data_IF_824746871946
#
_entry.id   IF_824746871946
#
_cell.length_a   1.000
_cell.length_b   1.000
_cell.length_c   1.000
_cell.angle_alpha   90.00
_cell.angle_beta   90.00
_cell.angle_gamma   90.00
#
_symmetry.space_group_name_H-M   'P 1'
#
loop_
_entity.id
_entity.type
_entity.pdbx_description
1 polymer ?
#
# COMPACT_ATOMS: atom_id res chain seq x y z
N UNK A 1 5.93 16.94 -14.13
CA UNK A 1 6.08 17.66 -12.57
C UNK A 1 5.88 16.49 -11.60
N UNK A 2 6.51 16.16 -10.68
CA UNK A 2 6.51 14.91 -10.06
C UNK A 2 4.81 14.86 -9.18
N UNK A 3 4.55 13.76 -8.97
CA UNK A 3 3.31 13.43 -8.34
C UNK A 3 3.96 12.17 -7.08
N UNK A 4 3.01 12.56 -5.99
CA UNK A 4 3.33 11.58 -4.80
C UNK A 4 1.60 11.54 -4.59
N UNK A 5 1.35 10.39 -4.23
CA UNK A 5 0.13 9.64 -3.76
C UNK A 5 -0.02 9.53 -2.16
N UNK A 6 -0.52 10.30 -1.31
CA UNK A 6 -0.58 10.49 0.29
C UNK A 6 -1.91 9.44 0.64
N UNK A 7 -3.06 9.20 -0.16
CA UNK A 7 -3.91 8.93 0.41
C UNK A 7 -4.58 7.55 0.41
N UNK A 8 -3.59 6.46 0.06
CA UNK A 8 -3.78 5.06 -0.50
C UNK A 8 -4.22 4.34 0.42
N UNK A 9 -5.20 3.47 -0.01
CA UNK A 9 -6.06 2.43 1.35
C UNK A 9 -5.70 0.89 0.50
N UNK A 10 -4.80 -0.05 0.77
CA UNK A 10 -4.50 -1.66 0.69
C UNK A 10 -5.49 -1.80 1.06
N UNK A 11 -5.73 -3.58 0.34
CA UNK A 11 -6.01 -4.73 1.13
C UNK A 11 -6.16 -5.16 3.00
N UNK A 12 -5.18 -4.30 3.50
CA UNK A 12 -5.14 -4.48 4.89
C UNK A 12 -6.34 -3.42 5.66
N UNK A 13 -7.20 -2.58 4.83
CA UNK A 13 -8.02 -1.76 5.38
C UNK A 13 -9.23 -3.08 4.76
N UNK A 14 -9.73 -3.84 5.73
CA UNK A 14 -10.89 -5.18 5.42
C UNK A 14 -11.90 -4.31 4.64
N UNK A 15 -12.57 -5.07 3.90
CA UNK A 15 -14.20 -4.84 3.44
C UNK A 15 -14.08 -3.43 2.50
N UNK A 16 -12.86 -3.05 2.49
CA UNK A 16 -13.06 -1.96 1.74
C UNK A 16 -11.73 -1.45 0.76
N UNK A 17 -10.54 -1.89 1.05
CA UNK A 17 -9.54 -1.89 0.26
C UNK A 17 -9.27 -3.47 -0.48
N UNK A 18 -8.86 -3.10 -1.96
CA UNK A 18 -8.62 -4.27 -2.63
C UNK A 18 -7.31 -4.90 -2.99
N UNK A 19 -6.79 -3.87 -3.73
CA UNK A 19 -5.18 -3.58 -4.18
C UNK A 19 -4.25 -4.28 -2.65
N UNK A 20 -3.24 -5.12 -2.92
CA UNK A 20 -2.23 -5.63 -1.75
C UNK A 20 -0.82 -4.36 -1.86
N UNK A 21 -0.29 -4.34 -0.78
CA UNK A 21 0.34 -2.72 -0.61
C UNK A 21 2.38 -3.49 -1.67
N UNK A 22 2.07 -4.79 -2.15
CA UNK A 22 3.58 -5.22 -2.63
C UNK A 22 3.38 -4.51 -4.26
N UNK A 23 1.93 -4.99 -4.59
CA UNK A 23 1.34 -4.53 -5.94
C UNK A 23 1.72 -3.03 -6.65
N UNK A 24 1.26 -2.40 -5.28
CA UNK A 24 0.53 -0.98 -5.01
C UNK A 24 2.23 -0.30 -5.72
N UNK A 25 3.33 -0.65 -4.49
CA UNK A 25 4.23 0.56 -4.96
C UNK A 25 5.19 -0.09 -5.77
N UNK A 26 5.19 -1.06 -6.17
CA UNK A 26 5.80 -1.77 -7.72
C UNK A 26 5.21 -0.73 -8.54
N UNK A 27 3.33 -0.90 -8.65
CA UNK A 27 3.02 -0.06 -9.86
C UNK A 27 3.39 1.36 -9.92
N UNK A 28 3.49 2.20 -8.34
CA UNK A 28 3.88 3.50 -8.40
C UNK A 28 5.12 3.69 -8.43
N UNK A 29 6.19 2.48 -8.80
CA UNK A 29 7.44 2.69 -9.30
C UNK A 29 7.67 3.15 -10.89
N UNK A 30 6.53 1.81 -11.57
CA UNK A 30 6.50 1.72 -12.48
C UNK A 30 5.87 2.92 -13.64
N UNK A 31 4.88 3.77 -12.80
CA UNK A 31 4.31 5.01 -13.21
C UNK A 31 5.25 6.05 -12.98
N UNK A 32 6.55 6.32 -12.17
CA UNK A 32 7.27 7.36 -11.89
C UNK A 32 7.14 7.58 -11.17
N UNK A 33 6.42 7.22 -9.92
CA UNK A 33 5.94 8.13 -9.10
C UNK A 33 6.81 8.80 -8.07
N UNK A 34 6.68 10.41 -7.39
CA UNK A 34 7.80 10.84 -6.54
C UNK A 34 7.90 10.07 -4.85
N UNK A 35 6.32 9.37 -4.81
CA UNK A 35 5.97 9.22 -3.35
C UNK A 35 4.88 7.99 -3.53
N UNK A 36 4.44 7.66 -2.41
CA UNK A 36 3.18 7.05 -2.80
C UNK A 36 3.28 6.77 -0.49
N UNK A 37 2.33 6.99 0.33
CA UNK A 37 2.09 6.72 0.97
C UNK A 37 0.67 5.88 1.34
N UNK A 38 1.03 4.48 2.21
CA UNK A 38 0.11 3.91 2.08
C UNK A 38 -0.29 3.89 3.71
N UNK A 39 -1.91 4.22 3.54
CA UNK A 39 -2.99 4.80 4.63
C UNK A 39 -3.77 3.98 5.10
N UNK A 40 -3.64 3.24 5.37
CA UNK A 40 -4.56 1.65 5.92
C UNK A 40 -5.72 2.19 7.01
N UNK A 41 -7.06 1.99 7.20
CA UNK A 41 -7.75 2.50 8.31
C UNK A 41 -7.21 1.47 9.57
N UNK A 42 -6.51 2.65 10.63
CA UNK A 42 -6.46 1.90 11.78
C UNK A 42 -5.21 0.99 11.99
N UNK A 43 -4.41 0.62 10.81
CA UNK A 43 -3.33 0.14 10.61
C UNK A 43 -2.34 0.38 9.87
N UNK A 44 -1.04 -0.32 10.32
CA UNK A 44 0.67 -0.01 9.29
C UNK A 44 0.78 -1.15 9.01
N UNK A 45 -0.19 -2.40 8.96
CA UNK A 45 -0.19 -3.48 8.29
C UNK A 45 0.69 -3.58 7.05
N UNK A 46 -0.10 -2.91 6.30
CA UNK A 46 0.16 -2.51 4.59
C UNK A 46 1.46 -1.68 4.49
N UNK A 47 1.76 -0.76 4.97
CA UNK A 47 3.27 -0.06 5.22
C UNK A 47 4.16 -1.08 5.29
N UNK A 48 3.98 -2.19 6.44
CA UNK A 48 5.41 -3.12 6.90
C UNK A 48 5.31 -3.88 5.39
N UNK A 49 4.39 -4.45 4.39
CA UNK A 49 4.63 -5.54 3.52
C UNK A 49 4.98 -4.36 2.28
N UNK A 50 4.75 -3.12 1.89
CA UNK A 50 5.07 -2.13 1.19
C UNK A 50 6.28 -2.30 1.26
N UNK A 51 7.20 -2.09 2.23
CA UNK A 51 8.41 -1.61 2.55
C UNK A 51 8.93 -2.59 2.31
N UNK A 52 9.09 -3.97 2.64
CA UNK A 52 9.72 -5.74 2.21
C UNK A 52 9.88 -5.29 0.76
N UNK A 53 8.46 -5.28 0.25
CA UNK A 53 8.71 -5.19 -1.48
C UNK A 53 9.94 -4.28 -1.87
N UNK A 54 9.93 -2.83 -1.63
CA UNK A 54 10.48 -1.82 -1.82
C UNK A 54 12.17 -2.23 -1.71
N UNK A 55 12.17 -2.51 -0.78
CA UNK A 55 13.70 -3.00 0.01
C UNK A 55 14.17 -4.47 -1.53
N UNK A 56 13.31 -5.15 -1.74
CA UNK A 56 13.43 -6.30 -2.82
C UNK A 56 13.74 -5.23 -4.03
N UNK A 57 13.25 -4.53 -4.58
CA UNK A 57 13.46 -3.72 -5.68
C UNK A 57 14.15 -3.27 -5.76
N UNK A 58 14.80 -2.35 -4.24
CA UNK A 58 15.89 -1.78 -4.88
C UNK A 58 16.87 -2.72 -4.44
N UNK A 59 17.08 -3.82 -4.02
CA UNK A 59 18.27 -5.00 -3.75
C UNK A 59 17.98 -5.87 -5.78
N UNK A 60 17.35 -5.47 -6.60
CA UNK A 60 17.09 -6.19 -7.57
C UNK A 60 17.70 -4.96 -8.44
N UNK A 61 17.25 -3.73 -8.44
CA UNK A 61 18.08 -2.63 -8.99
C UNK A 61 19.59 -2.16 -8.83
N UNK A 62 20.15 -2.30 -7.36
CA UNK A 62 21.18 -2.61 -7.41
C UNK A 62 21.84 -3.47 -7.55
N UNK A 63 21.29 -4.84 -7.90
CA UNK A 63 22.26 -6.09 -8.80
C UNK A 63 22.79 -5.93 -9.70
N UNK A 64 21.34 -4.98 -11.00
CA UNK A 64 21.82 -4.71 -12.47
C UNK A 64 22.37 -3.30 -12.18
N UNK A 65 23.65 -3.50 -11.98
CA UNK A 65 24.96 -3.24 -12.47
C UNK A 65 25.45 -3.23 -14.14
N UNK A 66 25.57 -2.20 -14.76
CA UNK A 66 25.58 -2.05 -16.08
C UNK A 66 26.91 -3.04 -17.05
N UNK A 67 26.29 -4.04 -16.99
CA UNK A 67 26.89 -5.03 -18.82
C UNK A 67 25.69 -4.67 -19.58
N UNK A 68 26.20 -3.65 -20.40
CA UNK A 68 25.72 -3.22 -21.93
C UNK A 68 24.29 -3.59 -22.21
N UNK A 69 23.46 -3.31 -21.10
CA UNK A 69 21.80 -3.97 -21.05
C UNK A 69 21.46 -3.12 -22.66
N UNK A 70 21.26 -3.96 -23.34
CA UNK A 70 20.54 -3.82 -24.85
C UNK A 70 19.10 -3.39 -24.30
N UNK A 71 18.45 -2.61 -24.66
CA UNK A 71 16.67 -2.00 -24.25
C UNK A 71 16.18 -3.82 -24.51
N UNK A 72 16.42 -4.43 -25.00
CA UNK A 72 15.85 -5.62 -25.12
C UNK A 72 15.79 -6.50 -24.37
N UNK A 73 16.80 -6.23 -22.67
CA UNK A 73 17.20 -7.16 -21.97
C UNK A 73 16.68 -7.00 -20.86
N UNK A 74 16.27 -5.77 -20.18
CA UNK A 74 15.80 -5.57 -19.21
C UNK A 74 14.12 -5.84 -18.98
N UNK A 75 13.53 -6.55 -20.22
CA UNK A 75 12.19 -7.41 -20.18
C UNK A 75 11.90 -8.25 -18.75
N UNK A 76 11.62 -7.97 -17.28
CA UNK A 76 11.10 -7.88 -16.42
C UNK A 76 9.59 -8.50 -16.82
N UNK A 77 9.07 -9.45 -17.74
CA UNK A 77 8.25 -9.77 -17.44
C UNK A 77 7.26 -9.58 -16.85
N UNK A 78 6.03 -8.76 -16.67
CA UNK A 78 5.12 -8.78 -15.80
C UNK A 78 3.89 -10.19 -16.25
N UNK A 79 4.51 -11.46 -15.55
CA UNK A 79 3.45 -12.38 -16.12
C UNK A 79 2.56 -11.87 -14.48
N UNK A 80 1.68 -11.35 -14.73
CA UNK A 80 0.16 -11.52 -14.47
C UNK A 80 0.21 -13.02 -14.01
N UNK A 81 0.56 -13.14 -12.56
CA UNK A 81 0.45 -14.51 -11.55
C UNK A 81 -0.96 -14.37 -10.61
N UNK A 82 -1.74 -14.77 -11.15
CA UNK A 82 -2.83 -15.08 -10.97
C UNK A 82 -3.08 -16.02 -9.30
N UNK A 83 -2.70 -15.04 -8.76
CA UNK A 83 -3.03 -16.16 -7.18
C UNK A 83 -4.43 -16.40 -6.67
N UNK A 84 -4.38 -17.41 -6.73
CA UNK A 84 -6.12 -17.83 -5.65
C UNK A 84 -5.32 -17.39 -4.35
N UNK A 85 -6.00 -16.61 -3.68
CA UNK A 85 -6.15 -16.42 -2.44
C UNK A 85 -6.79 -17.52 -1.55
N UNK A 86 -5.81 -18.29 -0.37
CA UNK A 86 -6.48 -19.74 0.41
C UNK A 86 -7.88 -19.37 1.24
N UNK A 87 -8.32 -17.95 1.85
CA UNK A 87 -9.25 -17.18 1.93
C UNK A 87 -10.42 -17.25 1.52
N UNK A 88 -10.56 -17.22 -0.52
CA UNK A 88 -11.73 -17.55 -0.79
C UNK A 88 -12.48 -18.61 -0.58
N UNK A 89 -13.36 -18.25 -0.05
CA UNK A 89 -14.68 -18.88 -0.07
C UNK A 89 -15.56 -20.10 -0.91
N UNK A 90 -14.32 -19.73 -1.97
CA UNK A 90 -15.04 -20.63 -3.29
C UNK A 90 -14.48 -21.84 -3.66
N UNK A 91 -15.16 -22.84 -4.11
CA UNK A 91 -14.32 -24.38 -4.51
C UNK A 91 -13.53 -23.56 -5.78
N UNK A 92 -12.03 -24.94 -5.73
CA UNK A 92 -11.56 -24.56 -7.50
C UNK A 92 -12.77 -24.56 -8.17
N UNK A 93 -13.62 -25.48 -8.27
CA UNK A 93 -14.31 -25.93 -9.52
C UNK A 93 -15.51 -24.36 -9.82
N UNK A 94 -15.35 -23.48 -8.68
CA UNK A 94 -16.12 -22.43 -8.94
C UNK A 94 -15.40 -21.29 -9.73
N UNK A 95 -14.47 -21.11 -9.08
CA UNK A 95 -13.57 -20.04 -9.60
C UNK A 95 -13.12 -20.65 -11.36
N UNK A 96 -12.59 -22.06 -11.31
CA UNK A 96 -12.45 -22.55 -12.78
C UNK A 96 -13.30 -22.20 -13.62
N UNK A 97 -14.68 -22.25 -13.23
CA UNK A 97 -15.71 -22.46 -14.10
C UNK A 97 -16.04 -20.86 -14.35
N UNK A 98 -15.94 -19.33 -13.08
CA UNK A 98 -16.44 -18.12 -13.41
C UNK A 98 -14.70 -17.31 -13.92
N UNK A 99 -13.68 -18.15 -14.00
CA UNK A 99 -12.78 -18.01 -14.84
C UNK A 99 -12.51 -17.85 -16.68
N UNK A 100 -13.28 -19.18 -16.48
CA UNK A 100 -13.48 -19.77 -18.02
C UNK A 100 -14.46 -19.13 -18.72
N UNK A 101 -14.94 -18.39 -18.14
CA UNK A 101 -16.31 -17.28 -19.04
C UNK A 101 -15.85 -15.80 -19.24
N UNK A 102 -14.87 -15.29 -18.08
CA UNK A 102 -14.57 -13.82 -18.26
C UNK A 102 -13.86 -13.79 -19.48
N UNK A 103 -13.86 -12.92 -20.45
CA UNK A 103 -12.97 -12.39 -21.40
C UNK A 103 -11.79 -12.08 -20.77
N UNK A 104 -11.16 -11.63 -21.67
CA UNK A 104 -9.60 -11.77 -20.80
C UNK A 104 -9.93 -10.23 -20.64
N UNK A 105 -9.90 -9.27 -19.35
CA UNK A 105 -9.36 -8.28 -19.76
C UNK A 105 -8.04 -7.85 -20.58
N UNK A 106 -8.53 -6.95 -21.18
CA UNK A 106 -7.47 -6.26 -22.46
C UNK A 106 -6.39 -5.94 -21.26
N UNK A 107 -5.63 -6.62 -21.80
CA UNK A 107 -3.76 -6.12 -20.80
C UNK A 107 -3.91 -4.68 -21.50
N UNK A 108 -3.80 -3.77 -20.13
CA UNK A 108 -3.86 -2.65 -20.84
C UNK A 108 -3.30 -2.60 -21.67
N UNK A 109 -3.03 -1.71 -23.12
CA UNK A 109 -2.34 -1.94 -24.09
C UNK A 109 -1.04 -1.34 -23.67
N UNK A 110 0.21 -1.77 -23.76
CA UNK A 110 1.41 -0.96 -23.77
C UNK A 110 1.62 -0.12 -24.17
N UNK A 111 1.52 0.91 -23.47
CA UNK A 111 2.01 2.29 -24.40
C UNK A 111 3.23 2.07 -25.25
N UNK A 112 3.47 2.28 -26.04
CA UNK A 112 4.77 1.77 -26.57
C UNK A 112 5.92 2.09 -26.08
N UNK A 113 5.86 3.02 -25.04
CA UNK A 113 6.99 3.02 -23.74
C UNK A 113 6.56 2.30 -22.96
N UNK A 114 6.82 0.85 -22.57
CA UNK A 114 6.32 -0.04 -21.58
C UNK A 114 7.57 0.97 -20.96
N UNK A 115 6.97 1.37 -19.08
CA UNK A 115 8.03 1.84 -18.50
C UNK A 115 8.80 -0.05 -17.29
N UNK A 116 10.09 0.20 -18.10
CA UNK A 116 11.21 -0.04 -16.97
C UNK A 116 10.88 0.83 -15.63
N UNK A 117 11.07 0.26 -14.89
CA UNK A 117 11.20 0.43 -13.37
C UNK A 117 11.92 2.12 -13.59
N UNK A 118 11.10 3.18 -13.88
CA UNK A 118 11.55 4.66 -14.02
C UNK A 118 12.56 5.41 -12.60
N UNK A 119 11.86 4.88 -11.33
CA UNK A 119 12.31 5.34 -10.57
C UNK A 119 11.61 4.63 -9.41
N UNK A 120 12.40 4.15 -7.74
CA UNK A 120 12.02 3.73 -6.98
C UNK A 120 11.03 4.56 -6.59
N UNK A 121 10.20 4.67 -5.92
CA UNK A 121 9.26 5.83 -5.17
C UNK A 121 9.54 5.83 -3.75
N UNK A 122 9.52 7.07 -2.86
CA UNK A 122 9.48 7.32 -1.27
C UNK A 122 9.25 6.75 -0.71
N UNK A 123 8.51 5.67 -0.19
CA UNK A 123 7.46 5.39 0.56
C UNK A 123 7.24 5.92 2.11
N UNK A 124 5.80 6.61 1.99
CA UNK A 124 5.56 7.66 3.10
C UNK A 124 4.84 6.51 4.52
N UNK A 125 5.06 6.61 5.70
CA UNK A 125 4.14 5.58 6.40
C UNK A 125 3.08 6.42 7.01
N UNK A 126 1.95 6.13 6.81
CA UNK A 126 0.71 6.64 7.30
C UNK A 126 -0.26 5.82 7.50
N UNK A 127 -1.50 6.19 8.28
CA UNK A 127 -2.69 5.16 8.61
C UNK A 127 -4.25 6.40 8.58
N UNK A 128 -4.99 5.86 8.16
CA UNK A 128 -5.85 6.38 8.07
C UNK A 128 -6.63 6.16 9.67
N UNK A 129 -6.75 7.58 10.21
CA UNK A 129 -7.08 6.98 11.98
C UNK A 129 -9.01 7.53 11.65
N UNK A 130 -9.72 6.69 12.31
CA UNK A 130 -11.34 6.51 12.54
C UNK A 130 -11.33 7.06 14.18
N UNK A 131 -12.40 7.76 14.20
CA UNK A 131 -12.69 8.00 15.69
C UNK A 131 -13.92 7.47 15.54
N UNK A 132 -14.50 7.28 17.07
CA UNK A 132 -15.56 6.26 17.77
C UNK A 132 -16.77 7.16 17.81
N UNK A 133 -15.97 8.84 18.69
CA UNK A 133 -16.92 9.76 18.61
C UNK A 133 -17.19 11.25 17.61
N UNK A 134 -16.48 10.83 16.81
CA UNK A 134 -16.51 11.70 15.95
C UNK A 134 -16.72 11.02 14.59
N UNK A 135 -17.07 11.32 13.60
CA UNK A 135 -17.31 11.07 11.77
C UNK A 135 -16.04 11.64 11.03
N UNK A 136 -15.26 12.23 11.78
CA UNK A 136 -13.90 12.67 11.37
C UNK A 136 -13.18 11.51 11.05
N UNK A 137 -12.47 11.88 9.53
CA UNK A 137 -10.88 11.01 9.48
C UNK A 137 -9.61 11.85 8.86
N UNK A 138 -8.63 11.11 9.53
CA UNK A 138 -7.95 12.28 9.67
C UNK A 138 -6.62 11.13 9.10
N UNK A 139 -5.68 10.94 7.63
CA UNK A 139 -4.65 10.72 7.47
C UNK A 139 -3.65 11.32 8.57
N UNK A 140 -3.03 10.40 9.34
CA UNK A 140 -1.70 10.36 10.14
C UNK A 140 -0.56 10.18 9.27
N UNK A 141 0.45 10.77 9.11
CA UNK A 141 1.47 10.43 8.43
C UNK A 141 2.28 10.74 9.40
N UNK A 142 3.88 9.98 9.29
CA UNK A 142 5.03 9.71 10.20
C UNK A 142 6.59 10.36 9.34
N UNK A 143 6.52 11.41 10.08
CA UNK A 143 7.72 12.07 8.52
C UNK A 143 9.46 11.26 9.51
N UNK A 144 8.90 10.84 11.01
CA UNK A 144 10.28 9.96 11.46
C UNK A 144 9.88 9.28 12.35
N UNK A 145 11.30 8.14 13.07
CA UNK A 145 10.93 7.35 14.42
C UNK A 145 10.15 7.45 15.27
N UNK A 146 10.18 8.38 15.72
CA UNK A 146 9.71 9.16 16.93
C UNK A 146 7.55 9.01 16.45
N UNK A 147 7.63 9.70 15.48
CA UNK A 147 6.31 9.60 14.99
C UNK A 147 5.59 8.46 14.65
N UNK A 148 6.35 7.94 13.90
CA UNK A 148 6.18 6.26 13.68
C UNK A 148 5.94 5.55 15.18
N UNK A 149 6.86 5.49 16.19
CA UNK A 149 6.83 5.32 17.64
C UNK A 149 5.54 5.24 18.46
N UNK A 150 5.15 6.73 18.28
CA UNK A 150 3.65 7.29 18.64
C UNK A 150 2.68 6.85 18.11
N UNK A 151 2.60 6.81 17.04
CA UNK A 151 1.35 6.60 15.98
C UNK A 151 1.33 5.18 16.28
N UNK A 152 2.47 4.23 16.44
CA UNK A 152 1.75 2.60 17.12
C UNK A 152 1.80 2.89 18.26
N UNK A 153 1.56 3.89 19.02
CA UNK A 153 1.04 3.45 20.84
C UNK A 153 -0.42 3.55 20.66
N UNK A 154 -0.50 4.88 19.44
CA UNK A 154 -1.93 5.39 19.64
C UNK A 154 -3.10 3.91 18.93
N UNK A 155 -2.44 3.23 17.84
CA UNK A 155 -3.00 2.02 17.70
C UNK A 155 -3.10 0.87 18.33
N UNK A 156 -2.06 1.00 19.11
CA UNK A 156 -1.96 -0.33 20.36
C UNK A 156 -2.82 -0.02 21.56
N UNK A 157 -2.77 1.49 21.66
CA UNK A 157 -4.51 1.25 22.54
C UNK A 157 -5.87 1.55 22.05
N UNK A 158 -5.71 1.89 20.46
CA UNK A 158 -7.24 1.78 20.25
C UNK A 158 -7.84 0.34 20.04
N UNK A 159 -6.66 -0.32 19.30
CA UNK A 159 -7.02 -2.07 19.75
C UNK A 159 -7.10 -2.71 20.44
N UNK A 160 -6.25 -1.61 22.19
CA UNK A 160 -6.51 -2.85 23.16
C UNK A 160 -7.83 -2.38 24.01
N UNK A 161 -8.77 -1.45 23.57
CA UNK A 161 -9.61 -1.39 23.90
C UNK A 161 -11.18 -1.40 22.77
N UNK A 162 -10.96 -2.17 21.84
CA UNK A 162 -11.81 -2.85 20.99
C UNK A 162 -12.20 -4.18 21.09
N UNK A 163 -12.71 -4.77 20.80
CA UNK A 163 -12.65 -6.36 19.76
C UNK A 163 -11.88 -6.98 19.30
N UNK A 164 -11.54 -8.25 18.82
CA UNK A 164 -11.10 -8.59 17.66
C UNK A 164 -10.81 -7.94 16.47
N UNK A 165 -10.20 -7.23 15.62
CA UNK A 165 -10.14 -6.85 14.63
C UNK A 165 -10.49 -5.03 14.79
N UNK A 166 -11.21 -4.59 15.40
CA UNK A 166 -11.62 -3.54 15.95
C UNK A 166 -10.70 -2.57 16.11
N UNK A 167 -10.36 -0.86 16.43
CA UNK A 167 -9.53 -0.13 17.02
C UNK A 167 -10.51 1.03 17.33
N UNK A 168 -10.54 0.77 19.16
CA UNK A 168 -11.53 2.32 19.49
C UNK A 168 -10.74 3.57 19.84
N UNK A 169 -10.39 4.27 19.05
CA UNK A 169 -10.13 5.83 19.00
C UNK A 169 -10.90 6.88 19.25
N UNK A 170 -11.07 7.69 20.45
CA UNK A 170 -10.81 8.61 20.68
C UNK A 170 -10.96 10.01 19.61
N UNK A 171 -10.88 11.59 19.64
CA UNK A 171 -10.62 12.28 19.07
C UNK A 171 -9.27 12.86 19.84
N UNK A 172 -9.90 12.79 21.32
CA UNK A 172 -9.35 13.33 22.25
C UNK A 172 -7.39 12.48 22.46
N UNK A 173 -8.00 10.51 22.36
CA UNK A 173 -6.62 9.89 21.83
C UNK A 173 -5.79 11.03 21.00
N UNK A 174 -5.81 11.34 19.77
CA UNK A 174 -5.26 12.05 19.08
C UNK A 174 -4.74 13.49 19.20
N UNK A 175 -6.00 14.27 19.95
CA UNK A 175 -4.91 15.71 20.96
C UNK A 175 -4.09 15.00 22.10
N UNK A 176 -4.02 14.25 22.65
CA UNK A 176 -3.00 13.79 24.28
C UNK A 176 -1.59 13.42 23.73
N UNK A 177 -1.49 12.87 22.08
CA UNK A 177 -0.13 12.69 21.34
C UNK A 177 0.83 13.61 21.26
N UNK A 178 1.86 13.59 21.69
CA UNK A 178 2.72 14.68 21.90
C UNK A 178 2.95 15.49 19.82
N UNK A 179 3.51 16.44 19.49
CA UNK A 179 3.43 17.27 18.42
C UNK A 179 4.67 16.05 17.43
N UNK A 180 4.24 15.97 16.28
CA UNK A 180 5.15 15.14 15.61
C UNK A 180 4.38 14.66 14.19
N UNK A 181 3.32 13.85 14.33
CA UNK A 181 2.39 13.43 12.91
C UNK A 181 1.96 14.46 12.45
N UNK A 182 2.27 14.64 11.22
CA UNK A 182 1.67 15.65 10.15
C UNK A 182 -0.11 14.95 9.55
N UNK A 183 -0.82 15.73 9.76
CA UNK A 183 -2.50 15.59 9.84
C UNK A 183 -2.93 15.87 9.25
N UNK A 184 -3.50 15.11 7.80
CA UNK A 184 -4.56 15.52 6.87
C UNK A 184 -5.76 15.29 7.19
N UNK A 185 -7.00 16.56 7.39
CA UNK A 185 -8.15 16.22 7.20
C UNK A 185 -8.50 15.59 6.12
N UNK A 186 -9.81 14.49 6.26
CA UNK A 186 -10.37 14.14 4.62
C UNK A 186 -11.70 14.27 4.83
N UNK A 187 -12.09 15.19 3.80
CA UNK A 187 -13.69 15.65 3.68
C UNK A 187 -14.21 14.80 2.86
#
# INVERSE_FOLDING_TARGET
>A
MPYAELTTTTNFTFLTGASHPEEMVQRAAELGLAAIAITDRNSLAGVVRAHVRLRELNREATQIKPRNITAQDARTRIRSQTRIDPSSRLSEDALRARFSQAEPVAKPVAAPDEPEILSLPKLIIGTRLTFTDTPLEVIALAPDRTAYARLCRLLTLGKGRAQKGGCDLTLDDLCDIEPGLILLACV
#
